data_IF_114338354781
#
_entry.id   IF_114338354781
#
_cell.length_a   1.000
_cell.length_b   1.000
_cell.length_c   1.000
_cell.angle_alpha   90.00
_cell.angle_beta   90.00
_cell.angle_gamma   90.00
#
_symmetry.space_group_name_H-M   'P 1'
#
loop_
_entity.id
_entity.type
_entity.pdbx_description
1 polymer ?
#
# COMPACT_ATOMS: atom_id res chain seq x y z
N UNK A 1 -8.63 10.20 24.15
CA UNK A 1 -8.63 11.53 23.73
C UNK A 1 -8.16 11.56 22.03
N UNK A 2 -9.48 11.28 21.41
CA UNK A 2 -9.01 11.19 19.99
C UNK A 2 -8.90 13.07 19.26
N UNK A 3 -7.87 13.35 19.08
CA UNK A 3 -7.56 14.95 18.57
C UNK A 3 -8.13 15.08 17.69
N UNK A 4 -9.01 14.32 16.73
CA UNK A 4 -9.49 14.66 15.29
C UNK A 4 -10.91 13.93 15.00
N UNK A 5 -11.80 14.18 14.54
CA UNK A 5 -13.10 13.15 13.64
C UNK A 5 -12.04 12.46 13.17
N UNK A 6 -12.58 11.05 12.88
CA UNK A 6 -12.07 10.32 11.90
C UNK A 6 -12.68 10.97 10.68
N UNK A 7 -11.32 10.67 9.70
CA UNK A 7 -11.59 10.61 7.97
C UNK A 7 -11.75 9.54 7.68
N UNK A 8 -12.88 9.40 6.77
CA UNK A 8 -13.48 8.22 5.98
C UNK A 8 -12.68 8.63 4.29
N UNK A 9 -12.45 8.21 3.90
CA UNK A 9 -11.99 8.44 2.25
C UNK A 9 -11.78 7.03 1.35
N UNK A 10 -12.41 7.58 0.18
CA UNK A 10 -13.05 6.28 -0.90
C UNK A 10 -11.71 6.61 -1.56
N UNK A 11 -11.15 5.19 -2.16
CA UNK A 11 -10.27 5.24 -3.44
C UNK A 11 -10.38 3.66 -4.65
N UNK A 12 -9.45 4.03 -5.38
CA UNK A 12 -10.13 3.13 -6.32
C UNK A 12 -8.92 1.76 -5.70
N UNK A 13 -9.29 0.93 -6.07
CA UNK A 13 -8.13 -0.60 -5.83
C UNK A 13 -7.07 -0.81 -6.90
N UNK A 14 -7.40 -0.44 -7.96
CA UNK A 14 -6.42 -0.17 -8.85
C UNK A 14 -6.12 0.97 -8.84
N UNK A 15 -5.06 1.67 -8.74
CA UNK A 15 -4.63 2.95 -9.18
C UNK A 15 -3.57 3.10 -10.25
N UNK A 16 -3.69 3.66 -11.29
CA UNK A 16 -3.16 4.44 -12.11
C UNK A 16 -1.89 5.56 -11.67
N UNK A 17 -0.54 4.85 -11.82
CA UNK A 17 0.44 5.78 -11.56
C UNK A 17 0.55 7.04 -12.59
N UNK A 18 0.32 8.10 -11.90
CA UNK A 18 0.08 9.71 -12.87
C UNK A 18 1.75 10.24 -13.76
N UNK A 19 2.49 8.84 -13.18
CA UNK A 19 3.77 9.58 -14.38
C UNK A 19 3.91 8.19 -15.34
N UNK A 20 3.76 7.12 -14.67
CA UNK A 20 4.23 5.86 -15.76
C UNK A 20 2.90 5.43 -16.12
N UNK A 21 1.72 5.65 -16.12
CA UNK A 21 0.60 5.23 -16.83
C UNK A 21 0.21 3.56 -15.91
N UNK A 22 1.41 3.41 -15.57
CA UNK A 22 1.06 1.93 -15.39
C UNK A 22 -0.06 1.86 -13.87
N UNK A 23 -0.34 0.22 -14.05
CA UNK A 23 -1.67 0.05 -12.86
C UNK A 23 -0.62 -0.83 -11.70
N UNK A 24 -1.25 -0.19 -10.46
CA UNK A 24 -0.97 -0.51 -9.17
C UNK A 24 -2.58 -1.32 -8.31
N UNK A 25 -2.04 -2.36 -7.45
CA UNK A 25 -2.93 -2.41 -6.81
C UNK A 25 -2.68 -1.61 -5.47
N UNK A 26 -3.91 -0.85 -4.87
CA UNK A 26 -4.31 0.25 -3.97
C UNK A 26 -4.84 -0.02 -2.67
N UNK A 27 -4.65 -1.27 -2.20
CA UNK A 27 -4.79 -1.34 -0.91
C UNK A 27 -3.82 -1.95 -0.11
N UNK A 28 -4.17 -1.61 1.44
CA UNK A 28 -3.46 -2.54 2.69
C UNK A 28 -4.10 -2.83 3.48
N UNK A 29 -3.89 -4.00 4.88
CA UNK A 29 -4.54 -3.82 5.26
C UNK A 29 -4.79 -3.18 6.87
N UNK A 30 -4.24 -2.28 6.75
CA UNK A 30 -3.87 -1.03 8.00
C UNK A 30 -4.77 -0.23 7.71
N UNK A 31 -5.24 0.57 6.63
CA UNK A 31 -6.00 0.78 6.20
C UNK A 31 -7.37 1.03 5.62
N UNK A 32 -7.32 -0.05 4.46
CA UNK A 32 -8.31 -0.33 4.07
C UNK A 32 -9.66 -1.10 4.76
N UNK A 33 -10.76 -1.01 4.92
CA UNK A 33 -12.28 -1.39 5.47
C UNK A 33 -12.86 -2.45 5.00
N UNK A 34 -13.45 -1.52 3.51
CA UNK A 34 -14.47 -2.34 2.43
C UNK A 34 -14.15 -2.15 1.70
N UNK A 35 -14.73 -2.66 0.27
CA UNK A 35 -14.99 -2.52 -1.01
C UNK A 35 -16.76 -1.85 -0.89
N UNK A 36 -16.62 -0.74 -2.09
CA UNK A 36 -17.82 -0.08 -1.74
C UNK A 36 -18.57 -0.85 -2.68
N UNK A 37 -19.74 -1.10 -2.62
CA UNK A 37 -20.79 -1.99 -4.07
C UNK A 37 -20.88 -3.18 -3.03
N UNK A 38 -19.95 -3.82 -2.42
CA UNK A 38 -20.26 -5.09 -2.12
C UNK A 38 -20.75 -5.62 -0.88
N UNK A 39 -21.68 -6.80 -0.77
CA UNK A 39 -21.52 -7.23 0.96
C UNK A 39 -20.09 -7.35 1.22
N UNK A 40 -20.90 -7.26 2.97
CA UNK A 40 -19.62 -7.56 3.91
C UNK A 40 -18.57 -8.90 3.57
N UNK A 41 -19.21 -9.91 3.44
CA UNK A 41 -18.68 -11.29 3.16
C UNK A 41 -17.89 -11.37 1.62
N UNK A 42 -18.30 -10.82 0.72
CA UNK A 42 -17.70 -10.75 -0.88
C UNK A 42 -16.30 -9.90 -0.85
N UNK A 43 -16.53 -8.55 -0.07
CA UNK A 43 -15.42 -7.47 0.12
C UNK A 43 -14.34 -8.16 0.98
N UNK A 44 -14.37 -8.69 1.90
CA UNK A 44 -13.92 -9.42 3.03
C UNK A 44 -13.14 -10.72 2.38
N UNK A 45 -13.88 -11.45 1.60
CA UNK A 45 -12.85 -12.01 0.79
C UNK A 45 -12.12 -11.84 0.14
N UNK A 46 -12.56 -10.92 -0.90
CA UNK A 46 -11.81 -10.10 -2.08
C UNK A 46 -10.70 -9.78 -1.39
N UNK A 47 -11.08 -8.77 -0.47
CA UNK A 47 -9.75 -7.92 0.24
C UNK A 47 -8.67 -8.74 1.17
N UNK A 48 -9.06 -10.28 1.31
CA UNK A 48 -8.20 -10.90 2.32
C UNK A 48 -7.25 -11.32 0.55
N UNK A 49 -8.09 -11.56 -0.21
CA UNK A 49 -7.18 -12.58 -1.20
C UNK A 49 -6.16 -11.68 -2.05
N UNK A 50 -6.13 -10.07 -2.15
CA UNK A 50 -5.89 -9.43 -2.26
C UNK A 50 -4.65 -8.82 -1.75
N UNK A 51 -5.10 -8.87 0.03
CA UNK A 51 -3.50 -8.59 1.00
C UNK A 51 -2.72 -9.54 0.51
N UNK A 52 -3.13 -11.06 1.04
CA UNK A 52 -2.67 -12.05 0.40
C UNK A 52 -1.29 -12.22 -0.46
N UNK A 53 -1.98 -12.37 -1.83
CA UNK A 53 -1.19 -12.01 -2.70
C UNK A 53 -0.13 -10.83 -2.84
N UNK A 54 -0.13 -9.81 -1.93
CA UNK A 54 0.33 -8.13 -1.58
C UNK A 54 1.91 -8.83 -1.01
N UNK A 55 1.23 -9.79 0.67
CA UNK A 55 2.34 -10.52 1.32
C UNK A 55 2.99 -11.47 1.26
N UNK A 56 2.33 -12.09 0.36
CA UNK A 56 2.98 -13.53 -0.23
C UNK A 56 4.22 -13.84 -1.61
N UNK A 57 3.96 -12.99 -2.01
CA UNK A 57 4.72 -12.53 -3.38
C UNK A 57 6.32 -12.17 -2.91
N UNK A 58 6.92 -12.93 -2.21
CA UNK A 58 8.17 -13.12 -2.10
C UNK A 58 9.37 -12.56 -3.34
N UNK A 59 9.14 -13.03 -4.38
CA UNK A 59 9.29 -12.43 -5.74
C UNK A 59 9.57 -10.93 -5.80
N UNK A 60 8.47 -9.96 -5.54
CA UNK A 60 8.24 -8.98 -5.73
C UNK A 60 9.08 -8.23 -4.32
N UNK A 61 9.32 -8.71 -3.37
CA UNK A 61 9.83 -7.87 -2.13
C UNK A 61 11.40 -7.47 -2.35
N UNK A 62 11.66 -6.12 -1.72
CA UNK A 62 12.82 -6.04 -1.27
C UNK A 62 12.89 -5.73 0.41
N UNK A 63 14.35 -6.52 1.08
CA UNK A 63 14.00 -6.21 2.15
C UNK A 63 15.69 -5.68 3.05
N UNK A 64 15.18 -4.39 3.16
CA UNK A 64 16.43 -3.44 3.90
C UNK A 64 16.78 -3.89 5.19
N UNK A 65 18.04 -4.18 4.81
CA UNK A 65 19.30 -3.84 6.92
C UNK A 65 19.52 -2.43 6.98
N UNK A 66 18.71 -2.13 7.50
CA UNK A 66 19.24 -0.47 8.15
C UNK A 66 20.80 -0.88 9.00
N UNK A 67 21.37 0.44 8.63
CA UNK A 67 22.84 0.56 8.69
C UNK A 67 22.69 2.00 9.48
N UNK A 68 23.79 2.91 10.22
CA UNK A 68 24.00 4.26 10.07
C UNK A 68 24.47 4.86 9.06
N UNK A 69 23.93 5.95 8.47
CA UNK A 69 23.84 6.56 7.38
C UNK A 69 23.00 6.28 6.15
N UNK A 70 22.02 5.08 6.29
CA UNK A 70 21.32 4.22 5.40
C UNK A 70 20.53 4.75 5.01
N UNK A 71 20.08 4.88 3.45
CA UNK A 71 18.85 6.27 2.83
C UNK A 71 18.03 5.18 2.27
N UNK A 72 16.67 5.10 2.56
CA UNK A 72 15.71 4.21 2.03
C UNK A 72 14.60 5.70 1.24
N UNK A 73 14.83 5.47 -0.68
CA UNK A 73 13.66 6.26 -0.98
C UNK A 73 12.79 5.10 -1.78
N UNK A 74 11.28 5.24 -1.60
CA UNK A 74 10.65 4.78 -2.06
C UNK A 74 9.33 5.56 -2.76
N UNK A 75 8.43 4.62 -3.48
CA UNK A 75 7.88 5.55 -4.05
C UNK A 75 6.17 4.75 -3.37
N UNK A 76 5.37 5.50 -2.68
CA UNK A 76 4.19 5.07 -1.78
C UNK A 76 3.25 4.99 -2.60
N UNK A 77 3.14 5.53 -4.35
CA UNK A 77 2.25 5.02 -4.83
C UNK A 77 1.59 3.85 -5.75
N UNK A 78 3.33 2.97 -5.43
CA UNK A 78 3.27 2.15 -5.91
C UNK A 78 3.86 0.43 -5.15
N UNK A 79 4.07 1.18 -4.13
CA UNK A 79 4.75 0.22 -2.91
C UNK A 79 4.10 -0.01 -1.31
N UNK A 80 4.10 -1.13 -1.23
CA UNK A 80 3.56 -1.39 0.92
C UNK A 80 5.00 -1.81 1.39
N UNK A 81 5.05 -1.26 2.55
CA UNK A 81 5.93 -1.51 3.55
C UNK A 81 5.56 -1.64 4.73
N UNK A 82 6.64 -3.03 5.35
CA UNK A 82 5.87 -2.89 6.70
C UNK A 82 6.85 -2.91 7.75
N UNK A 83 6.83 -2.28 9.39
CA UNK A 83 7.77 -2.08 9.77
C UNK A 83 8.22 -3.67 10.65
N UNK A 84 8.81 -4.06 10.58
CA UNK A 84 9.65 -5.44 11.49
C UNK A 84 10.19 -4.95 12.68
N UNK A 85 9.35 -5.78 13.46
CA UNK A 85 9.98 -5.83 14.89
C UNK A 85 10.91 -7.30 15.44
N UNK A 86 11.96 -7.30 14.27
CA UNK A 86 12.49 -8.58 14.96
C UNK A 86 14.19 -8.51 15.09
N UNK A 87 14.50 -7.77 16.54
CA UNK A 87 15.54 -7.65 17.15
C UNK A 87 15.09 -7.58 18.99
N UNK A 88 16.21 -9.05 19.24
CA UNK A 88 15.81 -8.87 20.44
C UNK A 88 16.91 -8.34 21.58
N UNK A 89 17.25 -7.48 21.00
CA UNK A 89 18.34 -6.52 21.66
C UNK A 89 17.97 -5.34 22.72
N UNK A 90 16.90 -4.70 22.50
CA UNK A 90 16.44 -4.15 22.95
C UNK A 90 16.46 -2.66 22.98
N UNK A 91 17.60 -2.75 21.71
CA UNK A 91 18.08 -1.37 21.36
C UNK A 91 16.72 -0.63 20.37
N UNK A 92 17.42 0.73 20.88
CA UNK A 92 16.74 1.72 19.70
C UNK A 92 17.07 2.27 18.78
N UNK A 93 15.77 2.09 17.88
CA UNK A 93 16.05 2.31 16.30
C UNK A 93 15.41 3.59 16.12
N UNK A 94 16.50 4.59 15.34
CA UNK A 94 15.54 6.45 15.50
C UNK A 94 16.06 6.18 13.87
N UNK A 95 14.68 6.67 13.01
CA UNK A 95 14.86 6.96 11.70
C UNK A 95 13.79 8.84 11.70
N UNK A 96 14.49 9.11 10.78
CA UNK A 96 13.35 10.39 10.15
C UNK A 96 12.74 10.44 8.99
N UNK A 97 12.07 10.78 8.64
CA UNK A 97 11.00 10.62 7.64
C UNK A 97 10.09 11.75 6.86
N UNK A 98 10.67 12.01 5.98
CA UNK A 98 10.22 13.13 5.17
C UNK A 98 9.22 12.30 4.12
N UNK A 99 7.91 13.06 4.01
CA UNK A 99 6.91 12.22 3.07
C UNK A 99 6.35 13.58 1.98
N UNK A 100 6.76 13.70 0.59
CA UNK A 100 6.28 14.87 0.11
C UNK A 100 4.51 14.97 0.00
N UNK A 101 3.93 15.89 -0.07
CA UNK A 101 2.20 15.60 -0.80
C UNK A 101 2.04 15.15 -2.10
N UNK A 102 1.26 14.32 -2.84
CA UNK A 102 0.27 13.85 -3.75
C UNK A 102 -0.76 13.97 -4.10
N UNK A 103 -0.39 13.26 -5.40
CA UNK A 103 -2.20 13.60 -6.18
C UNK A 103 -3.31 12.89 -4.95
N UNK A 104 -4.71 13.01 -5.61
CA UNK A 104 -5.37 12.24 -5.48
C UNK A 104 -5.28 10.77 -6.09
N UNK A 105 -5.51 9.66 -5.70
CA UNK A 105 -5.39 8.47 -6.17
C UNK A 105 -6.92 8.24 -7.07
N UNK A 106 -6.40 7.98 -8.59
CA UNK A 106 -7.23 7.67 -9.76
C UNK A 106 -7.02 6.89 -10.47
N UNK A 107 -7.96 5.99 -11.15
CA UNK A 107 -8.01 4.87 -12.35
C UNK A 107 -8.15 5.42 -13.70
N UNK A 108 -7.58 4.75 -14.19
CA UNK A 108 -8.04 5.23 -16.22
C UNK A 108 -8.66 3.75 -15.92
N UNK A 109 -9.18 3.48 -16.85
CA UNK A 109 -10.67 2.56 -17.89
C UNK A 109 -9.35 1.38 -17.97
N UNK A 110 -10.12 0.16 -17.96
CA UNK A 110 -9.34 -1.40 -18.05
C UNK A 110 -9.48 -1.04 -20.10
N UNK A 111 -8.28 -1.12 -20.52
CA UNK A 111 -8.26 -1.53 -21.59
C UNK A 111 -7.92 -2.60 -21.83
N UNK A 112 -9.19 -4.03 -22.19
CA UNK A 112 -8.59 -5.26 -22.52
C UNK A 112 -8.09 -5.54 -23.38
N UNK A 113 -7.11 -6.14 -23.52
CA UNK A 113 -6.16 -6.67 -24.89
C UNK A 113 -7.47 -7.06 -25.95
N UNK A 114 -7.31 -5.97 -27.11
CA UNK A 114 -8.56 -6.73 -27.95
C UNK A 114 -8.18 -7.84 -28.52
N UNK A 115 -9.62 -8.58 -28.72
CA UNK A 115 -9.56 -10.15 -29.05
C UNK A 115 -9.03 -10.29 -30.19
N UNK A 116 -7.52 -11.06 -30.25
CA UNK A 116 -6.89 -11.01 -31.80
C UNK A 116 -7.38 -12.65 -31.84
#
# INVERSE_FOLDING_TARGET
IARRVPITSEHPIVRTHPVTGEKALYVNPQFTRYIVGYKKEESDYLLKFLFDHIAQSQDLQARVRWRPGTVVVWDNRVTSHSALLDWEDGQRRHLARITPQAEAPYETPFEGEGEQ
#
